data_IF_007741626261
#
_entry.id   IF_007741626261
#
_cell.length_a   1.000
_cell.length_b   1.000
_cell.length_c   1.000
_cell.angle_alpha   90.00
_cell.angle_beta   90.00
_cell.angle_gamma   90.00
#
_symmetry.space_group_name_H-M   'P 1'
#
loop_
_entity.id
_entity.type
_entity.pdbx_description
1 polymer ?
#
# COMPACT_ATOMS: atom_id res chain seq x y z
N UNK A 1 0.19 -5.17 7.82
CA UNK A 1 0.28 -3.69 7.64
C UNK A 1 -1.17 -3.37 7.02
N UNK A 2 -2.01 -2.92 8.32
CA UNK A 2 -3.37 -2.32 7.89
C UNK A 2 -3.35 -0.94 7.62
N UNK A 3 -3.75 -0.74 6.32
CA UNK A 3 -4.85 0.59 5.98
C UNK A 3 -6.07 0.27 5.97
N UNK A 4 -6.59 1.86 5.64
CA UNK A 4 -7.82 2.25 5.47
C UNK A 4 -8.41 1.50 4.07
N UNK A 5 -9.21 0.51 4.24
CA UNK A 5 -9.40 0.07 2.39
C UNK A 5 -10.92 0.31 2.04
N UNK A 6 -11.46 1.00 1.53
CA UNK A 6 -12.59 1.75 1.38
C UNK A 6 -13.29 0.87 0.27
N UNK A 7 -12.74 1.13 -1.17
CA UNK A 7 -12.82 0.83 -2.55
C UNK A 7 -12.45 -0.47 -2.39
N UNK A 8 -11.27 -1.21 -2.12
CA UNK A 8 -10.91 -2.56 -2.46
C UNK A 8 -10.21 -2.98 -4.01
N UNK A 9 -10.49 -1.82 -5.32
CA UNK A 9 -10.50 -1.59 -6.56
C UNK A 9 -9.07 -0.94 -6.95
N UNK A 10 -8.98 -0.35 -6.03
CA UNK A 10 -7.69 1.39 -6.57
C UNK A 10 -8.45 1.99 -7.00
N UNK A 11 -9.96 2.49 -7.30
CA UNK A 11 -10.16 3.46 -7.81
C UNK A 11 -10.04 5.47 -6.76
N UNK A 12 -10.08 4.80 -5.20
CA UNK A 12 -10.17 5.43 -4.63
C UNK A 12 -8.61 6.14 -3.73
N UNK A 13 -7.47 5.47 -3.84
CA UNK A 13 -6.52 5.27 -3.57
C UNK A 13 -6.18 5.34 -2.29
N UNK A 14 -6.95 5.39 -1.44
CA UNK A 14 -7.52 5.58 -0.11
C UNK A 14 -5.99 4.60 1.08
N UNK A 15 -5.89 3.26 0.37
CA UNK A 15 -5.05 2.44 0.55
C UNK A 15 -3.47 2.38 0.12
N UNK A 16 -3.28 3.46 -0.26
CA UNK A 16 -2.31 3.77 -1.03
C UNK A 16 -0.77 3.41 0.19
N UNK A 17 0.50 3.38 -0.53
CA UNK A 17 1.62 3.24 0.25
C UNK A 17 2.58 3.75 -1.06
N UNK A 18 2.86 5.21 -1.19
CA UNK A 18 3.73 5.75 -1.61
C UNK A 18 3.05 5.53 -3.42
N UNK A 19 3.50 5.17 -4.00
CA UNK A 19 3.29 4.45 -5.62
C UNK A 19 2.72 3.67 -6.02
N UNK A 20 2.38 2.28 -4.93
CA UNK A 20 1.94 1.45 -5.16
C UNK A 20 -0.02 1.65 -4.47
N UNK A 21 -0.87 0.39 -4.48
CA UNK A 21 -2.43 0.18 -4.33
C UNK A 21 -2.29 -0.89 -3.35
N UNK A 22 -2.22 -0.77 -1.71
CA UNK A 22 -2.66 -2.62 -1.32
C UNK A 22 -3.80 -3.12 -1.45
N UNK A 23 -5.09 -2.17 -2.75
CA UNK A 23 -5.83 -3.33 -3.15
C UNK A 23 -5.84 -3.95 -4.60
N UNK A 24 -4.48 -3.71 -5.00
CA UNK A 24 -4.39 -3.90 -6.58
C UNK A 24 -2.90 -4.71 -6.32
N UNK A 25 -2.17 -4.08 -5.44
CA UNK A 25 -0.39 -4.93 -5.49
C UNK A 25 -0.67 -6.43 -4.64
N UNK A 26 -1.81 -6.21 -3.40
CA UNK A 26 -2.08 -6.91 -2.26
C UNK A 26 -1.09 -6.50 -0.76
N UNK A 27 -1.52 -7.00 0.19
CA UNK A 27 -1.64 -6.83 1.43
C UNK A 27 -0.22 -7.16 1.50
N UNK A 28 0.39 -7.82 1.02
CA UNK A 28 1.94 -8.63 1.51
C UNK A 28 2.69 -7.89 0.83
N UNK A 29 3.53 -7.25 0.67
CA UNK A 29 4.97 -6.54 0.00
C UNK A 29 6.02 -7.26 0.70
N UNK A 30 7.15 -7.64 0.08
CA UNK A 30 8.48 -8.59 0.44
C UNK A 30 8.83 -7.21 1.15
N UNK A 31 10.40 -7.54 1.90
CA UNK A 31 10.76 -6.23 2.59
C UNK A 31 11.65 -5.14 1.60
N UNK A 32 12.28 -6.02 0.48
CA UNK A 32 12.71 -5.44 -0.37
C UNK A 32 11.81 -4.19 -1.39
N UNK A 33 10.85 -4.42 -1.76
CA UNK A 33 9.43 -3.68 -2.00
C UNK A 33 9.28 -2.00 -1.04
N UNK A 34 9.19 -2.07 0.09
CA UNK A 34 8.82 -1.40 1.29
C UNK A 34 9.76 -0.78 1.56
N UNK A 35 11.49 -1.29 1.54
CA UNK A 35 12.69 -0.64 2.17
C UNK A 35 12.87 0.51 2.03
N UNK A 36 12.69 0.96 0.55
CA UNK A 36 12.90 2.36 -0.20
C UNK A 36 11.47 3.44 -0.30
N UNK A 37 10.49 2.48 0.67
CA UNK A 37 8.89 3.53 0.61
C UNK A 37 9.23 4.44 2.29
N UNK A 38 9.21 5.47 2.42
CA UNK A 38 9.72 6.24 3.44
C UNK A 38 8.33 6.49 4.46
N UNK A 39 7.41 6.48 3.55
CA UNK A 39 6.14 5.99 4.21
C UNK A 39 5.29 4.96 4.87
N UNK A 40 6.25 3.75 4.68
CA UNK A 40 6.30 2.29 5.71
C UNK A 40 6.86 2.89 7.10
N UNK A 41 7.84 3.56 6.87
CA UNK A 41 9.03 3.60 8.05
C UNK A 41 8.69 4.88 8.79
N UNK A 42 7.96 5.76 8.16
CA UNK A 42 8.11 7.36 8.93
C UNK A 42 6.71 7.02 9.84
#
# INVERSE_FOLDING_TARGET
MERMMVCGLGHCQHCGIGSHLVCKDGPVFTYEEIKDEPEIWA
#
